data_IF_271243644516
#
_entry.id   IF_271243644516
#
_cell.length_a   1.000
_cell.length_b   1.000
_cell.length_c   1.000
_cell.angle_alpha   90.00
_cell.angle_beta   90.00
_cell.angle_gamma   90.00
#
_symmetry.space_group_name_H-M   'P 1'
#
loop_
_entity.id
_entity.type
_entity.pdbx_description
1 polymer ?
#
# COMPACT_ATOMS: atom_id res chain seq x y z
N UNK A 1 27.01 -43.70 -1.50
CA UNK A 1 26.55 -42.78 -0.68
C UNK A 1 26.43 -41.95 -1.87
N UNK A 2 25.15 -41.22 -1.98
CA UNK A 2 24.51 -40.15 -2.91
C UNK A 2 25.20 -38.58 -2.57
N UNK A 3 25.56 -38.18 -3.23
CA UNK A 3 26.03 -36.12 -2.83
C UNK A 3 24.60 -35.89 -3.15
N UNK A 4 23.79 -35.37 -2.36
CA UNK A 4 22.81 -34.66 -2.26
C UNK A 4 23.16 -33.18 -2.73
N UNK A 5 22.82 -32.77 -3.99
CA UNK A 5 23.39 -31.28 -4.51
C UNK A 5 22.84 -30.39 -3.70
N UNK A 6 23.15 -29.53 -2.91
CA UNK A 6 22.88 -28.34 -2.64
C UNK A 6 22.22 -27.24 -3.41
N UNK A 7 20.91 -27.16 -3.62
CA UNK A 7 20.16 -26.31 -4.52
C UNK A 7 20.72 -24.79 -4.22
N UNK A 8 21.46 -24.11 -4.86
CA UNK A 8 21.94 -23.03 -4.52
C UNK A 8 20.12 -22.20 -3.85
N UNK A 9 20.69 -21.19 -3.62
CA UNK A 9 19.55 -20.02 -2.53
C UNK A 9 19.37 -19.68 -4.00
N UNK A 10 17.79 -19.30 -4.34
CA UNK A 10 17.70 -18.30 -5.38
C UNK A 10 18.14 -16.81 -5.02
N UNK A 11 18.91 -16.36 -6.49
CA UNK A 11 19.78 -14.85 -5.91
C UNK A 11 18.55 -13.65 -5.50
N UNK A 12 19.04 -12.82 -4.61
CA UNK A 12 18.23 -12.08 -4.59
C UNK A 12 17.93 -10.94 -5.78
N UNK A 13 16.72 -10.85 -5.76
CA UNK A 13 15.95 -10.43 -6.95
C UNK A 13 16.69 -8.51 -6.98
N UNK A 14 17.01 -8.57 -8.16
CA UNK A 14 17.92 -6.84 -8.64
C UNK A 14 16.78 -5.91 -8.22
N UNK A 15 17.34 -4.47 -7.55
CA UNK A 15 16.80 -3.70 -7.00
C UNK A 15 15.80 -2.57 -8.43
N UNK A 16 14.71 -2.18 -8.26
CA UNK A 16 13.79 -1.52 -9.02
C UNK A 16 13.85 -0.60 -8.75
N UNK A 17 13.88 0.70 -9.32
CA UNK A 17 13.34 2.01 -9.22
C UNK A 17 11.99 2.58 -8.97
N UNK A 18 11.73 2.88 -8.35
CA UNK A 18 10.19 3.22 -7.58
C UNK A 18 10.23 4.63 -7.60
N UNK A 19 8.88 5.32 -7.82
CA UNK A 19 8.62 7.07 -7.36
C UNK A 19 8.09 6.06 -5.62
N UNK A 20 8.53 7.07 -4.84
CA UNK A 20 8.01 7.32 -3.29
C UNK A 20 7.33 8.81 -3.28
N UNK A 21 6.19 8.59 -2.46
CA UNK A 21 4.89 9.64 -1.81
C UNK A 21 5.59 9.61 -0.36
N UNK A 22 5.47 10.57 0.19
CA UNK A 22 5.76 11.07 1.56
C UNK A 22 4.00 11.51 2.08
N UNK A 23 3.50 10.98 2.92
CA UNK A 23 2.24 11.52 3.56
C UNK A 23 2.21 10.87 4.75
N UNK A 24 1.10 11.75 5.44
CA UNK A 24 0.83 11.45 7.00
C UNK A 24 0.12 10.33 7.43
N UNK A 25 0.11 9.31 8.00
CA UNK A 25 -0.88 8.25 8.08
C UNK A 25 -1.64 8.47 9.45
N UNK A 26 -3.53 8.65 9.09
CA UNK A 26 -3.90 8.91 10.12
C UNK A 26 -4.44 7.50 11.45
N UNK A 27 -3.32 7.59 11.93
CA UNK A 27 -3.59 6.70 12.95
C UNK A 27 -4.29 6.96 14.67
N UNK A 28 -4.82 6.08 14.68
CA UNK A 28 -5.35 5.60 16.53
C UNK A 28 -4.44 6.85 17.49
N UNK A 29 -3.48 6.20 17.51
CA UNK A 29 -2.58 6.64 18.34
C UNK A 29 -1.94 8.36 18.12
N UNK A 30 -2.06 8.89 16.91
CA UNK A 30 -1.43 10.17 15.97
C UNK A 30 -1.23 10.01 15.03
N UNK A 31 -0.95 10.89 14.45
CA UNK A 31 -0.30 10.93 13.39
C UNK A 31 1.09 10.87 12.62
N UNK A 32 1.04 9.44 11.71
CA UNK A 32 2.69 9.38 11.55
C UNK A 32 3.06 9.36 9.89
N UNK A 33 4.35 9.68 9.66
CA UNK A 33 4.90 10.12 8.46
C UNK A 33 4.96 8.98 7.91
N UNK A 34 4.78 8.43 6.83
CA UNK A 34 5.12 7.34 6.18
C UNK A 34 5.58 7.43 4.51
N UNK A 35 6.46 6.86 4.13
CA UNK A 35 6.87 6.62 2.60
C UNK A 35 6.31 5.27 1.86
N UNK A 36 5.48 5.71 0.61
CA UNK A 36 4.50 5.02 -0.02
C UNK A 36 5.01 4.85 -1.41
N UNK A 37 4.59 3.75 -1.99
CA UNK A 37 4.96 3.85 -3.78
C UNK A 37 3.62 4.29 -4.12
N UNK A 38 3.11 5.39 -4.55
CA UNK A 38 1.95 5.49 -4.88
C UNK A 38 1.55 5.35 -6.53
N UNK A 39 0.31 5.11 -6.68
CA UNK A 39 -0.57 4.48 -7.72
C UNK A 39 -1.97 5.41 -7.47
N UNK A 40 -2.72 5.39 -8.92
CA UNK A 40 -3.56 6.39 -8.95
C UNK A 40 -4.99 5.41 -9.20
N UNK A 41 -6.08 5.15 -8.68
CA UNK A 41 -7.44 4.74 -8.69
C UNK A 41 -8.64 5.61 -8.34
N UNK A 42 -9.86 5.34 -9.43
CA UNK A 42 -10.99 6.13 -9.06
C UNK A 42 -10.82 7.61 -9.19
N UNK A 43 -9.56 8.55 -9.53
CA UNK A 43 -9.47 9.67 -9.46
C UNK A 43 -8.69 9.98 -8.12
N UNK A 44 -8.19 9.20 -7.44
CA UNK A 44 -7.54 9.52 -6.31
C UNK A 44 -6.08 9.00 -6.29
N UNK A 45 -5.28 9.36 -5.77
CA UNK A 45 -3.71 8.70 -5.32
C UNK A 45 -4.00 7.86 -3.99
N UNK A 46 -3.40 6.89 -4.07
CA UNK A 46 -3.02 6.18 -3.20
C UNK A 46 -1.92 5.57 -2.92
N UNK A 47 -1.43 4.87 -1.36
CA UNK A 47 0.33 4.61 -1.66
C UNK A 47 0.09 3.58 -1.24
N UNK A 48 0.79 2.20 -1.38
CA UNK A 48 1.50 1.16 -0.35
C UNK A 48 2.20 1.40 0.37
N UNK A 49 2.34 0.88 1.40
CA UNK A 49 3.41 1.19 2.77
C UNK A 49 3.61 0.17 3.36
N UNK A 50 4.47 -0.07 4.37
CA UNK A 50 5.00 -1.30 5.17
C UNK A 50 4.40 -0.55 5.95
N UNK A 51 3.94 -1.96 6.85
CA UNK A 51 2.83 -1.56 8.21
C UNK A 51 3.91 -1.26 8.99
N UNK A 52 3.73 -0.02 9.98
CA UNK A 52 4.46 0.66 10.85
C UNK A 52 4.37 -0.53 12.32
N UNK A 53 5.33 -0.99 12.67
CA UNK A 53 5.37 -2.01 13.85
C UNK A 53 5.25 -3.12 13.96
N UNK A 54 5.17 -3.83 12.89
CA UNK A 54 5.22 -5.26 12.70
C UNK A 54 6.74 -5.63 12.60
N UNK A 55 7.71 -6.04 13.43
CA UNK A 55 8.87 -6.57 13.60
C UNK A 55 9.05 -7.89 12.81
N UNK A 56 8.08 -8.69 12.70
CA UNK A 56 8.46 -10.18 12.37
C UNK A 56 7.65 -10.53 10.77
N UNK A 57 7.50 -10.06 10.65
CA UNK A 57 6.41 -10.31 9.26
C UNK A 57 6.59 -8.92 8.53
N UNK A 58 7.26 -8.94 6.95
CA UNK A 58 6.68 -8.02 6.51
C UNK A 58 5.57 -8.20 5.51
N UNK A 59 4.61 -6.77 5.98
CA UNK A 59 3.29 -6.96 5.30
C UNK A 59 3.06 -5.46 5.08
N UNK A 60 2.33 -5.19 3.82
CA UNK A 60 2.19 -4.31 3.14
C UNK A 60 0.59 -3.68 2.96
N UNK A 61 0.52 -2.48 3.51
CA UNK A 61 -1.03 -1.97 2.96
C UNK A 61 -1.36 -0.45 2.35
N UNK A 62 -2.25 -0.28 1.82
CA UNK A 62 -2.53 0.74 1.73
C UNK A 62 -3.60 1.77 2.08
N UNK A 63 -3.17 3.18 1.91
CA UNK A 63 -3.93 4.05 2.19
C UNK A 63 -4.47 5.27 1.44
N UNK A 64 -4.74 6.27 1.59
CA UNK A 64 -5.22 7.14 1.10
C UNK A 64 -4.18 8.12 1.28
N UNK A 65 -3.61 8.73 -0.02
CA UNK A 65 -2.30 9.71 0.51
C UNK A 65 -2.44 10.98 1.21
N UNK A 66 -3.98 11.39 0.83
CA UNK A 66 -4.62 12.66 1.21
C UNK A 66 -5.17 13.30 2.36
N UNK A 67 -6.17 11.19 2.81
CA UNK A 67 -6.47 11.77 4.35
C UNK A 67 -5.55 10.75 5.10
N UNK A 68 -4.44 10.14 4.98
CA UNK A 68 -4.14 8.85 5.57
C UNK A 68 -4.89 7.56 6.20
N UNK A 69 -5.95 7.77 5.57
CA UNK A 69 -7.19 6.52 5.55
C UNK A 69 -6.57 5.36 4.88
N UNK A 70 -6.89 4.38 5.59
CA UNK A 70 -6.08 3.15 5.59
C UNK A 70 -7.45 2.37 4.28
N UNK A 71 -6.84 1.63 3.20
CA UNK A 71 -7.81 0.66 2.42
C UNK A 71 -8.19 -0.62 3.57
N UNK A 72 -9.45 -1.21 4.18
CA UNK A 72 -9.91 -2.14 4.53
C UNK A 72 -9.63 -3.29 3.76
N UNK A 73 -9.03 -4.27 3.74
CA UNK A 73 -8.14 -5.81 3.31
C UNK A 73 -7.25 -5.55 2.10
N UNK A 74 -6.31 -4.40 2.28
CA UNK A 74 -4.94 -3.96 1.70
C UNK A 74 -4.31 -4.35 2.26
N UNK A 75 -4.18 -5.50 3.65
CA UNK A 75 -3.03 -6.07 3.69
C UNK A 75 -2.35 -7.36 3.39
N UNK A 76 -0.97 -7.10 2.67
CA UNK A 76 -0.70 -8.35 2.11
C UNK A 76 0.97 -8.44 1.88
N UNK A 77 1.89 -9.75 2.12
CA UNK A 77 2.99 -9.84 1.82
C UNK A 77 3.84 -8.98 0.76
N UNK A 78 3.32 -8.80 0.05
CA UNK A 78 3.98 -8.01 -1.54
C UNK A 78 3.43 -6.61 -2.00
N UNK A 79 3.82 -6.24 -2.39
CA UNK A 79 3.88 -4.45 -2.64
C UNK A 79 2.32 -5.00 -3.72
N UNK A 80 2.64 -5.30 -4.62
CA UNK A 80 1.95 -5.66 -5.71
C UNK A 80 0.33 -6.60 -5.85
N UNK A 81 0.34 -7.31 -4.45
CA UNK A 81 -0.88 -7.96 -4.22
C UNK A 81 -1.76 -7.07 -3.05
N UNK A 82 -1.08 -6.71 -2.16
CA UNK A 82 -1.52 -4.95 -1.43
C UNK A 82 -2.26 -4.72 -2.07
N UNK A 83 -1.23 -4.32 -3.50
CA UNK A 83 -2.20 -3.03 -4.02
C UNK A 83 -3.71 -3.62 -5.18
N UNK A 84 -3.19 -4.58 -5.55
CA UNK A 84 -4.46 -5.79 -6.07
C UNK A 84 -5.38 -6.11 -5.10
N UNK A 85 -5.00 -6.31 -4.07
CA UNK A 85 -6.36 -6.27 -2.65
C UNK A 85 -7.14 -5.11 -2.70
N UNK A 86 -6.35 -3.76 -2.86
CA UNK A 86 -6.82 -2.54 -2.31
C UNK A 86 -8.03 -1.84 -3.60
N UNK A 87 -7.41 -2.37 -4.90
CA UNK A 87 -8.03 -2.09 -5.89
C UNK A 87 -9.50 -2.93 -5.55
N UNK A 88 -9.55 -4.50 -6.01
CA UNK A 88 -10.25 -4.99 -5.31
C UNK A 88 -11.71 -4.43 -4.45
N UNK A 89 -10.73 -3.99 -3.11
CA UNK A 89 -11.94 -3.06 -1.90
C UNK A 89 -12.73 -2.17 -2.43
N UNK A 90 -11.93 -1.48 -3.34
CA UNK A 90 -12.39 0.14 -3.83
C UNK A 90 -13.20 -0.14 -4.54
N UNK A 91 -13.37 -1.07 -5.72
CA UNK A 91 -14.35 -1.40 -6.93
C UNK A 91 -15.16 -2.07 -6.59
N UNK A 92 -15.36 -2.50 -5.35
CA UNK A 92 -16.69 -3.19 -4.32
C UNK A 92 -17.28 -2.02 -3.83
N UNK A 93 -16.72 -1.06 -4.03
CA UNK A 93 -17.69 0.43 -2.51
C UNK A 93 -18.30 0.79 -3.82
N UNK A 94 -19.96 0.95 -3.67
CA UNK A 94 -20.86 1.76 -4.50
C UNK A 94 -20.30 3.37 -4.74
N UNK A 95 -20.69 4.08 -5.91
CA UNK A 95 -20.33 4.96 -6.25
C UNK A 95 -21.33 5.70 -5.10
N UNK A 96 -22.32 5.80 -4.04
CA UNK A 96 -23.03 6.32 -2.96
C UNK A 96 -22.16 5.92 -1.90
N UNK A 97 -21.67 4.80 -1.48
CA UNK A 97 -20.91 5.09 -0.06
C UNK A 97 -19.59 5.39 -0.49
N UNK A 98 -18.89 5.98 -1.50
CA UNK A 98 -17.73 6.51 -2.20
C UNK A 98 -17.60 7.47 -1.34
N UNK A 99 -18.71 8.40 -2.14
CA UNK A 99 -18.98 9.54 -1.37
C UNK A 99 -18.77 9.92 0.29
N UNK A 100 -19.70 8.87 0.82
CA UNK A 100 -19.66 9.27 2.44
C UNK A 100 -18.01 8.67 2.91
N UNK A 101 -17.38 7.83 2.29
CA UNK A 101 -16.28 7.30 2.92
C UNK A 101 -14.99 8.06 2.61
N UNK A 102 -14.78 8.72 1.32
CA UNK A 102 -13.59 9.06 1.02
C UNK A 102 -14.11 10.87 0.34
N UNK A 103 -15.26 11.51 0.30
CA UNK A 103 -15.40 12.35 0.30
C UNK A 103 -15.56 13.27 -1.16
N UNK A 104 -15.77 14.36 -2.03
CA UNK A 104 -15.44 14.42 -3.38
C UNK A 104 -13.75 14.34 -3.61
N UNK A 105 -13.49 13.80 -4.87
CA UNK A 105 -11.87 13.19 -5.30
C UNK A 105 -11.47 14.66 -5.64
N UNK A 106 -10.77 14.77 -5.05
CA UNK A 106 -9.30 16.39 -4.94
C UNK A 106 -8.29 15.68 -5.65
N UNK A 107 -8.00 16.31 -6.27
CA UNK A 107 -6.61 15.82 -6.99
C UNK A 107 -5.84 16.31 -6.16
N UNK A 108 -4.83 15.59 -5.78
CA UNK A 108 -3.69 16.23 -4.74
C UNK A 108 -2.53 17.43 -5.74
N UNK A 109 -2.87 18.86 -4.96
CA UNK A 109 -2.08 19.91 -5.78
C UNK A 109 -1.24 20.09 -5.52
N UNK A 110 0.22 19.04 -6.09
CA UNK A 110 1.00 19.72 -5.79
C UNK A 110 1.32 21.24 -5.77
N UNK A 111 1.95 21.27 -5.00
CA UNK A 111 2.78 23.02 -4.59
C UNK A 111 4.36 23.34 -4.57
#
# INVERSE_FOLDING_TARGET
MARTTKKKPPGRPAPKYVNGVVFTLAMRTGDVEVIGIPFEHRGRTWAVHAIVGLDDVQCFAVSDVLTGKHVPKSEASTIDASRAAAIATLDDITDESWAEAFGPTQTATAV
#
